data_IF_743058582522
#
_entry.id   IF_743058582522
#
_cell.length_a   1.000
_cell.length_b   1.000
_cell.length_c   1.000
_cell.angle_alpha   90.00
_cell.angle_beta   90.00
_cell.angle_gamma   90.00
#
_symmetry.space_group_name_H-M   'P 1'
#
loop_
_entity.id
_entity.type
_entity.pdbx_description
1 polymer ?
#
# COMPACT_ATOMS: atom_id res chain seq x y z
N UNK A 1 4.47 14.36 -7.55
CA UNK A 1 3.22 13.64 -7.90
C UNK A 1 3.92 13.21 -9.57
N UNK A 2 3.41 12.31 -10.00
CA UNK A 2 3.81 12.13 -11.32
C UNK A 2 2.66 12.55 -11.72
N UNK A 3 2.85 12.84 -13.35
CA UNK A 3 2.03 14.02 -14.30
C UNK A 3 1.98 13.19 -15.39
N UNK A 4 0.57 13.14 -16.06
CA UNK A 4 0.34 12.57 -17.29
C UNK A 4 1.00 14.10 -18.43
N UNK A 5 1.25 13.93 -19.53
CA UNK A 5 1.55 15.06 -20.52
C UNK A 5 0.82 14.81 -21.96
N UNK A 6 1.45 15.59 -22.95
CA UNK A 6 0.76 15.42 -24.37
C UNK A 6 1.30 14.01 -24.86
N UNK A 7 2.36 13.17 -24.34
CA UNK A 7 3.38 12.23 -24.84
C UNK A 7 3.24 11.02 -23.86
N UNK A 8 2.27 11.40 -22.54
CA UNK A 8 3.12 10.23 -21.87
C UNK A 8 1.27 10.82 -20.85
N UNK A 9 0.85 9.12 -20.63
CA UNK A 9 -0.44 9.34 -19.62
C UNK A 9 -0.01 8.47 -18.38
N UNK A 10 -0.06 8.89 -17.01
CA UNK A 10 0.42 8.39 -15.83
C UNK A 10 -0.31 7.14 -15.59
N UNK A 11 0.28 6.11 -15.16
CA UNK A 11 -0.25 5.15 -14.49
C UNK A 11 0.52 4.53 -13.15
N UNK A 12 -0.04 3.91 -12.19
CA UNK A 12 0.78 3.38 -11.05
C UNK A 12 0.16 2.67 -10.23
N UNK A 13 0.41 1.47 -10.78
CA UNK A 13 0.16 0.02 -10.12
C UNK A 13 0.39 -0.31 -8.32
N UNK A 14 -0.38 -0.53 -7.31
CA UNK A 14 -0.51 -0.37 -6.52
C UNK A 14 -1.22 -1.76 -5.79
N UNK A 15 -0.51 -1.68 -4.44
CA UNK A 15 -0.30 -1.98 -3.55
C UNK A 15 -0.12 -1.52 -2.21
N UNK A 16 -1.28 -2.74 -0.85
CA UNK A 16 -0.86 -1.86 0.61
C UNK A 16 -0.76 -3.15 1.47
N UNK A 17 0.36 -3.20 2.04
CA UNK A 17 0.37 -3.59 3.47
C UNK A 17 -0.36 -3.50 4.16
N UNK A 18 -1.29 -4.95 4.86
CA UNK A 18 -1.96 -5.00 5.50
C UNK A 18 -0.89 -5.07 7.74
N UNK A 19 -1.10 -3.50 7.99
CA UNK A 19 -0.42 -3.37 9.29
C UNK A 19 -0.80 -3.69 10.23
N UNK A 20 -2.17 -4.15 10.30
CA UNK A 20 -2.52 -4.85 11.60
C UNK A 20 -1.44 -6.02 11.54
N UNK A 21 -1.24 -6.55 10.70
CA UNK A 21 0.25 -7.72 10.79
C UNK A 21 1.56 -7.35 11.05
N UNK A 22 1.77 -6.16 11.26
CA UNK A 22 2.92 -5.33 11.27
C UNK A 22 3.68 -6.33 11.98
N UNK A 23 3.93 -7.09 13.24
CA UNK A 23 4.88 -7.78 13.82
C UNK A 23 5.19 -9.22 12.87
N UNK A 24 4.58 -9.66 12.14
CA UNK A 24 4.70 -10.31 11.31
C UNK A 24 5.81 -9.91 9.81
N UNK A 25 5.38 -8.47 9.82
CA UNK A 25 5.81 -8.19 8.25
C UNK A 25 7.39 -7.45 8.59
N UNK A 26 7.57 -6.97 9.34
CA UNK A 26 9.21 -6.19 9.87
C UNK A 26 10.11 -7.07 9.78
N UNK A 27 10.10 -8.31 10.21
CA UNK A 27 10.75 -9.49 10.50
C UNK A 27 11.22 -10.43 9.04
N UNK A 28 10.14 -10.23 8.14
CA UNK A 28 9.50 -11.16 6.90
C UNK A 28 10.46 -10.38 5.46
N UNK A 29 10.58 -11.23 4.30
CA UNK A 29 10.55 -10.47 2.99
C UNK A 29 9.51 -10.21 2.82
N UNK A 30 8.35 -10.34 3.39
CA UNK A 30 6.83 -9.46 2.67
C UNK A 30 6.72 -8.29 1.84
N UNK A 31 7.93 -7.09 2.25
CA UNK A 31 7.56 -5.88 1.58
C UNK A 31 8.45 -6.14 0.12
N UNK A 32 9.52 -6.71 0.61
CA UNK A 32 10.38 -7.49 -0.78
C UNK A 32 9.78 -8.12 -1.64
N UNK A 33 9.04 -8.86 -1.32
CA UNK A 33 7.81 -10.07 -2.25
C UNK A 33 7.14 -9.00 -3.07
N UNK A 34 6.35 -7.87 -2.05
CA UNK A 34 5.34 -7.44 -2.79
C UNK A 34 5.81 -5.93 -3.82
N UNK A 35 7.18 -5.52 -3.43
CA UNK A 35 7.94 -4.81 -4.42
C UNK A 35 7.78 -5.37 -5.99
N UNK A 36 8.48 -6.73 -5.80
CA UNK A 36 8.74 -7.26 -6.77
C UNK A 36 7.58 -8.01 -7.81
N UNK A 37 6.39 -8.47 -6.92
CA UNK A 37 5.38 -8.89 -7.43
C UNK A 37 4.88 -7.68 -7.96
N UNK A 38 4.54 -6.17 -7.65
CA UNK A 38 4.17 -4.48 -8.24
C UNK A 38 5.13 -4.71 -9.91
N UNK A 39 6.14 -4.86 -9.95
CA UNK A 39 7.38 -4.96 -10.77
C UNK A 39 6.38 -6.08 -11.88
N UNK A 40 6.24 -6.98 -11.23
CA UNK A 40 5.79 -8.57 -12.38
C UNK A 40 4.49 -7.84 -12.74
N UNK A 41 3.55 -7.12 -12.29
CA UNK A 41 2.60 -6.93 -12.76
C UNK A 41 2.22 -5.55 -13.69
N UNK A 42 3.78 -4.65 -13.56
CA UNK A 42 3.81 -3.38 -14.94
C UNK A 42 4.35 -4.46 -16.08
N UNK A 43 5.11 -5.69 -16.13
CA UNK A 43 5.49 -6.54 -17.13
C UNK A 43 3.88 -7.28 -17.72
N UNK A 44 3.18 -7.70 -16.92
CA UNK A 44 1.75 -7.93 -17.23
C UNK A 44 1.01 -6.87 -17.87
N UNK A 45 0.79 -5.79 -17.67
CA UNK A 45 0.56 -4.86 -18.54
C UNK A 45 0.73 -4.29 -19.18
N UNK A 46 2.30 -4.50 -19.56
CA UNK A 46 3.01 -4.11 -20.78
C UNK A 46 2.75 -4.75 -22.04
N UNK A 47 2.75 -6.39 -21.62
CA UNK A 47 2.83 -7.00 -22.60
C UNK A 47 1.07 -7.27 -23.07
N UNK A 48 0.10 -6.70 -21.84
CA UNK A 48 -1.23 -6.74 -22.40
C UNK A 48 -1.75 -5.69 -22.95
N UNK A 49 -0.58 -4.70 -22.92
CA UNK A 49 -1.43 -3.40 -23.79
C UNK A 49 -0.73 -3.07 -25.40
N UNK A 50 -0.30 -4.15 -25.39
CA UNK A 50 0.78 -4.16 -26.99
C UNK A 50 -0.52 -4.29 -28.08
N UNK A 51 -0.84 -2.85 -28.44
CA UNK A 51 -1.48 -3.63 -29.80
C UNK A 51 -2.84 -2.67 -29.25
N UNK A 52 -3.20 -2.47 -28.24
CA UNK A 52 -4.20 -2.19 -28.08
C UNK A 52 -4.73 -0.28 -27.91
N UNK A 53 -5.83 -0.19 -28.42
CA UNK A 53 -6.04 1.01 -29.45
C UNK A 53 -5.69 2.20 -27.72
N UNK A 54 -5.49 3.13 -27.96
CA UNK A 54 -5.59 3.82 -26.75
C UNK A 54 -4.77 3.89 -25.46
N UNK A 55 -4.04 3.04 -25.28
CA UNK A 55 -2.91 2.41 -24.23
C UNK A 55 -1.63 3.03 -24.60
N UNK A 56 -1.33 3.34 -25.78
CA UNK A 56 0.26 3.70 -26.24
C UNK A 56 0.61 4.72 -25.63
N UNK A 57 0.28 4.85 -24.80
CA UNK A 57 0.87 6.66 -24.19
C UNK A 57 0.98 6.18 -22.53
N UNK A 58 0.15 5.33 -21.84
CA UNK A 58 0.13 4.95 -20.64
C UNK A 58 1.32 3.50 -20.61
N UNK A 59 1.20 2.63 -21.64
CA UNK A 59 2.19 1.95 -21.81
C UNK A 59 3.80 1.80 -22.28
N UNK A 60 3.82 3.10 -22.55
CA UNK A 60 5.45 3.77 -23.02
C UNK A 60 5.46 4.69 -21.45
N UNK A 61 4.45 5.33 -21.12
CA UNK A 61 5.37 5.74 -19.68
C UNK A 61 5.44 4.21 -18.54
N UNK A 62 4.40 3.43 -18.69
CA UNK A 62 5.05 2.37 -18.19
C UNK A 62 6.41 1.28 -17.77
N UNK A 63 7.01 1.44 -19.62
CA UNK A 63 7.71 0.81 -20.31
C UNK A 63 9.23 1.80 -19.66
N UNK A 64 9.10 2.67 -20.05
CA UNK A 64 10.04 4.07 -19.17
C UNK A 64 10.41 4.41 -17.93
N UNK A 65 9.71 3.81 -17.21
CA UNK A 65 9.52 4.14 -16.15
C UNK A 65 8.89 3.34 -14.57
N UNK A 66 8.07 2.17 -15.41
CA UNK A 66 7.92 1.23 -13.95
C UNK A 66 7.90 1.79 -12.56
N UNK A 67 6.49 3.03 -12.39
CA UNK A 67 6.37 3.31 -11.37
C UNK A 67 5.32 2.54 -10.78
N UNK A 68 5.75 2.03 -9.40
CA UNK A 68 4.83 1.61 -8.82
C UNK A 68 4.46 2.21 -7.39
N UNK A 69 3.60 1.86 -6.67
CA UNK A 69 3.21 2.61 -5.67
C UNK A 69 2.32 0.99 -4.44
N UNK A 70 3.45 0.54 -3.36
CA UNK A 70 3.60 -0.19 -2.10
C UNK A 70 3.22 0.75 -0.74
N UNK A 71 2.10 1.21 -1.02
CA UNK A 71 1.49 1.39 0.75
C UNK A 71 1.34 0.75 1.17
N UNK A 72 0.47 1.05 2.44
CA UNK A 72 -0.01 0.61 3.77
C UNK A 72 -1.70 0.64 4.17
N UNK A 73 -2.60 0.12 4.36
CA UNK A 73 -3.58 0.21 5.89
C UNK A 73 -3.38 -0.55 6.90
N UNK A 74 -4.42 -0.34 8.09
CA UNK A 74 -4.55 -0.91 8.92
C UNK A 74 -3.72 -0.75 9.95
N UNK A 75 -2.76 0.46 9.81
CA UNK A 75 -1.98 1.23 11.06
C UNK A 75 -2.85 1.48 12.21
N UNK A 76 -4.00 2.47 12.18
CA UNK A 76 -4.91 2.69 13.47
C UNK A 76 -5.49 1.49 13.94
N UNK A 77 -5.74 0.57 13.47
CA UNK A 77 -6.21 -0.99 13.98
C UNK A 77 -4.77 -2.11 14.56
N UNK A 78 -3.58 -1.68 14.32
CA UNK A 78 -2.34 -1.81 15.08
C UNK A 78 -2.83 -1.30 15.97
N UNK A 79 -2.36 0.05 16.29
CA UNK A 79 -2.22 1.33 17.50
C UNK A 79 -3.46 0.62 18.72
N UNK A 80 -4.56 0.58 17.95
CA UNK A 80 -5.38 -0.12 19.12
C UNK A 80 -5.27 -1.23 19.49
N UNK A 81 -4.89 -1.86 18.65
CA UNK A 81 -4.08 -3.21 19.53
C UNK A 81 -3.44 -3.79 20.59
N UNK A 82 -2.38 -2.37 20.40
CA UNK A 82 -1.39 -2.43 21.03
C UNK A 82 -1.77 -1.62 21.95
N UNK A 83 -2.97 -0.98 22.60
CA UNK A 83 -2.93 0.17 23.02
C UNK A 83 -2.45 1.86 22.89
N UNK A 84 -2.12 1.99 22.03
CA UNK A 84 -1.07 3.37 21.34
C UNK A 84 -1.97 4.06 20.84
N UNK A 85 -2.23 5.69 21.58
CA UNK A 85 -2.92 6.11 21.21
C UNK A 85 -2.36 7.30 19.99
N UNK A 86 -3.06 7.76 18.77
CA UNK A 86 -3.02 7.68 17.99
C UNK A 86 -2.27 9.15 17.56
N UNK A 87 -2.62 10.00 18.38
CA UNK A 87 -1.66 11.45 18.56
C UNK A 87 -0.65 11.26 19.25
N UNK A 88 -0.32 9.75 19.85
CA UNK A 88 1.16 10.21 21.07
C UNK A 88 2.39 9.92 19.70
N UNK A 89 3.70 10.75 21.15
CA UNK A 89 4.69 10.57 20.15
C UNK A 89 4.93 9.32 19.69
N UNK A 90 4.61 8.32 20.39
CA UNK A 90 4.78 6.96 20.07
C UNK A 90 4.69 6.02 18.98
N UNK A 91 3.46 6.70 18.54
CA UNK A 91 2.39 6.90 17.45
C UNK A 91 3.45 6.85 16.30
N UNK A 92 4.13 8.55 16.27
CA UNK A 92 4.75 9.01 15.37
C UNK A 92 6.04 8.45 15.43
N UNK A 93 6.47 7.60 16.10
CA UNK A 93 8.10 7.36 15.85
C UNK A 93 7.93 5.92 15.20
N UNK A 94 6.43 4.93 15.34
CA UNK A 94 5.75 4.06 15.14
C UNK A 94 5.73 3.74 13.91
N UNK A 95 5.17 5.33 13.04
CA UNK A 95 5.02 5.23 11.78
C UNK A 95 5.88 5.45 10.95
N UNK A 96 7.15 6.15 11.76
CA UNK A 96 8.30 6.67 10.99
C UNK A 96 9.54 5.16 10.92
N UNK A 97 8.94 4.07 11.35
CA UNK A 97 9.85 3.14 11.91
C UNK A 97 9.69 2.32 10.75
N UNK A 98 7.68 2.22 10.59
CA UNK A 98 6.92 1.30 9.34
C UNK A 98 7.88 1.92 8.38
N UNK A 99 7.35 3.28 8.19
CA UNK A 99 8.01 4.08 6.63
C UNK A 99 8.93 3.90 6.25
N UNK A 100 10.19 3.98 7.23
CA UNK A 100 11.69 3.47 7.02
C UNK A 100 11.49 2.33 6.36
N UNK A 101 10.96 1.09 6.71
CA UNK A 101 11.36 -0.20 6.54
C UNK A 101 10.39 -0.41 5.11
N UNK A 102 9.67 -0.05 5.19
CA UNK A 102 8.47 -0.16 3.43
C UNK A 102 9.74 1.05 2.48
N UNK A 103 10.07 1.54 2.97
CA UNK A 103 11.23 2.23 2.07
C UNK A 103 12.47 1.50 1.53
N UNK A 104 12.83 0.92 2.60
CA UNK A 104 14.80 0.13 2.45
C UNK A 104 14.00 -0.84 1.94
N UNK A 105 13.43 -1.29 2.43
CA UNK A 105 13.02 -3.10 1.89
C UNK A 105 12.72 -2.81 -0.08
N UNK A 106 11.70 -2.37 -0.42
CA UNK A 106 10.94 -1.60 -1.34
C UNK A 106 12.31 -0.98 -2.39
N UNK A 107 13.36 -0.20 -1.91
CA UNK A 107 14.57 0.17 -2.69
C UNK A 107 15.68 -0.95 -3.03
N UNK A 108 15.76 -2.43 -2.15
CA UNK A 108 16.51 -3.14 -1.85
C UNK A 108 15.71 -4.29 -2.77
N UNK A 109 14.39 -4.37 -2.91
CA UNK A 109 14.20 -4.98 -4.03
C UNK A 109 14.40 -4.39 -5.75
N UNK A 110 13.72 -3.32 -5.70
CA UNK A 110 14.11 -2.35 -6.61
C UNK A 110 15.52 -2.27 -7.24
N UNK A 111 16.76 -2.30 -6.93
CA UNK A 111 18.04 -2.93 -6.80
C UNK A 111 18.31 -3.85 -7.39
N UNK A 112 17.57 -4.97 -6.60
CA UNK A 112 17.64 -6.19 -7.46
C UNK A 112 17.16 -6.52 -8.48
N UNK A 113 15.89 -6.20 -8.78
CA UNK A 113 15.29 -5.90 -10.03
C UNK A 113 15.91 -5.17 -11.31
N UNK A 114 16.71 -4.48 -10.93
CA UNK A 114 17.93 -3.91 -12.13
C UNK A 114 18.90 -4.70 -12.20
N UNK A 115 19.43 -5.48 -11.26
CA UNK A 115 20.54 -6.20 -11.56
C UNK A 115 20.09 -7.44 -11.94
N UNK A 116 19.43 -7.96 -12.42
CA UNK A 116 18.53 -8.83 -12.79
C UNK A 116 17.87 -8.88 -14.03
N UNK A 117 17.00 -7.76 -14.34
CA UNK A 117 16.58 -7.44 -15.48
C UNK A 117 17.08 -6.16 -16.30
N UNK A 118 17.40 -5.24 -15.35
CA UNK A 118 18.07 -3.92 -16.05
C UNK A 118 17.49 -2.70 -15.74
N UNK A 119 17.33 -1.91 -15.90
CA UNK A 119 17.23 -0.24 -15.54
C UNK A 119 16.65 0.24 -16.40
N UNK A 120 15.32 0.44 -16.39
CA UNK A 120 14.44 0.89 -17.90
C UNK A 120 14.92 2.49 -17.90
N UNK A 121 14.70 3.14 -18.85
CA UNK A 121 14.96 4.37 -19.61
C UNK A 121 15.20 5.28 -18.57
N UNK A 122 14.45 5.70 -17.80
CA UNK A 122 14.21 7.09 -16.60
C UNK A 122 14.98 6.43 -15.25
N UNK A 123 15.46 5.22 -15.29
CA UNK A 123 16.22 4.80 -14.20
C UNK A 123 17.32 4.77 -14.58
N UNK A 124 18.21 4.90 -15.56
CA UNK A 124 19.71 4.36 -16.06
C UNK A 124 20.63 5.26 -15.48
N UNK A 125 21.29 4.87 -14.46
CA UNK A 125 22.30 4.98 -13.68
C UNK A 125 21.85 5.13 -12.59
N UNK A 126 20.58 4.89 -11.79
CA UNK A 126 20.51 5.14 -10.73
C UNK A 126 20.57 3.66 -9.59
N UNK A 127 20.75 2.78 -10.50
CA UNK A 127 20.83 1.67 -10.28
C UNK A 127 19.44 0.85 -9.66
N UNK A 128 18.30 1.15 -10.09
CA UNK A 128 16.86 0.81 -9.79
C UNK A 128 16.38 0.56 -10.85
N UNK A 129 14.86 0.10 -10.34
CA UNK A 129 14.08 -0.80 -11.84
C UNK A 129 12.72 0.72 -11.70
N UNK A 130 12.68 0.76 -10.40
CA UNK A 130 11.23 1.43 -10.28
C UNK A 130 11.54 2.86 -9.81
N UNK A 131 10.90 4.23 -10.63
CA UNK A 131 11.11 5.73 -11.31
C UNK A 131 9.98 6.03 -9.44
N UNK A 132 9.16 5.22 -9.23
CA UNK A 132 8.64 5.04 -8.14
C UNK A 132 8.15 3.88 -7.35
N UNK A 133 8.08 4.08 -5.87
CA UNK A 133 8.40 2.61 -5.10
C UNK A 133 7.72 2.94 -4.28
N UNK A 134 7.00 3.64 -3.57
CA UNK A 134 5.50 4.20 -2.43
C UNK A 134 4.79 4.88 -2.72
N UNK A 135 3.56 4.61 -2.50
CA UNK A 135 2.68 5.54 -2.27
C UNK A 135 1.38 5.08 -1.36
N UNK A 136 0.41 6.13 -0.87
CA UNK A 136 -0.48 5.83 -0.18
C UNK A 136 -1.62 6.27 -0.63
N UNK A 137 -2.56 5.15 -0.83
CA UNK A 137 -3.47 4.82 -1.12
C UNK A 137 -4.32 4.82 -0.57
N UNK A 138 -5.83 5.19 -0.50
CA UNK A 138 -7.33 5.52 0.36
C UNK A 138 -7.48 4.18 1.16
N UNK A 139 -7.39 3.11 0.49
CA UNK A 139 -7.73 1.57 0.58
C UNK A 139 -9.04 1.35 1.07
N UNK A 140 -9.79 2.07 1.02
CA UNK A 140 -11.05 2.17 1.42
C UNK A 140 -11.90 0.30 1.29
N UNK A 141 -11.96 -0.44 -0.11
CA UNK A 141 -12.40 -1.62 -0.64
C UNK A 141 -11.81 -2.41 -0.02
N UNK A 142 -10.07 -2.11 -0.08
CA UNK A 142 -9.52 -3.65 0.24
C UNK A 142 -9.31 -3.27 1.69
N UNK A 143 -9.45 -2.69 2.72
CA UNK A 143 -8.97 -2.61 4.13
C UNK A 143 -10.25 -3.41 4.62
N UNK A 144 -11.75 -2.91 3.54
CA UNK A 144 -12.93 -3.72 4.27
C UNK A 144 -12.45 -5.56 3.98
N UNK A 145 -11.98 -5.92 3.10
CA UNK A 145 -11.96 -7.15 2.35
C UNK A 145 -10.52 -7.74 3.41
N UNK A 146 -10.06 -7.35 3.63
CA UNK A 146 -8.63 -7.31 4.71
C UNK A 146 -9.12 -7.44 6.09
N UNK A 147 -10.49 -7.46 6.49
CA UNK A 147 -10.98 -7.69 7.73
C UNK A 147 -11.28 -6.72 8.60
N UNK A 148 -11.69 -5.58 7.74
CA UNK A 148 -12.24 -4.62 8.60
C UNK A 148 -11.53 -3.43 8.72
N UNK A 149 -10.35 -3.45 8.98
CA UNK A 149 -8.87 -3.03 9.44
C UNK A 149 -8.94 -1.38 8.82
N UNK A 150 -8.42 -0.47 9.84
CA UNK A 150 -8.74 1.08 9.44
C UNK A 150 -7.77 1.07 7.82
N UNK A 151 -8.52 2.64 7.41
CA UNK A 151 -7.93 2.88 6.00
C UNK A 151 -6.36 3.09 5.89
N UNK A 152 -5.77 3.07 5.06
CA UNK A 152 -4.60 3.60 4.70
C UNK A 152 -3.48 3.55 5.91
N UNK A 153 -3.13 4.71 6.60
CA UNK A 153 -2.68 5.31 7.87
C UNK A 153 -3.82 6.63 8.65
N UNK A 154 -4.65 6.40 8.10
CA UNK A 154 -6.04 7.05 8.70
C UNK A 154 -6.25 6.33 10.00
N UNK A 155 -7.00 7.49 10.83
CA UNK A 155 -7.61 6.89 11.81
C UNK A 155 -9.09 6.06 11.71
N UNK A 156 -9.52 5.81 12.42
CA UNK A 156 -11.28 5.01 12.03
C UNK A 156 -11.92 6.14 12.78
N UNK A 157 -13.11 6.87 11.62
CA UNK A 157 -13.66 7.67 12.56
C UNK A 157 -14.22 7.54 13.51
N UNK A 158 -14.52 6.54 14.37
CA UNK A 158 -15.08 6.18 15.56
C UNK A 158 -15.04 5.39 16.21
N UNK A 159 -15.44 4.79 16.90
CA UNK A 159 -15.42 3.18 17.76
C UNK A 159 -16.65 2.58 17.26
N UNK A 160 -18.01 3.04 16.74
CA UNK A 160 -18.64 2.38 16.24
C UNK A 160 -19.09 3.58 15.23
N UNK A 161 -19.01 3.52 14.00
CA UNK A 161 -19.45 4.61 13.06
C UNK A 161 -20.15 3.92 11.56
N UNK A 162 -20.87 4.51 10.92
CA UNK A 162 -21.80 4.22 9.41
C UNK A 162 -20.59 4.82 8.73
N UNK A 163 -20.51 3.90 7.65
CA UNK A 163 -19.93 4.42 6.75
C UNK A 163 -20.69 4.29 5.15
N UNK A 164 -20.97 5.11 4.50
CA UNK A 164 -20.59 4.99 2.99
C UNK A 164 -20.30 4.00 1.85
N UNK A 165 -20.80 3.27 1.03
CA UNK A 165 -20.21 2.10 -0.04
C UNK A 165 -21.06 2.34 -0.87
N UNK A 166 -20.71 1.56 -1.93
CA UNK A 166 -21.91 1.41 -3.28
C UNK A 166 -22.41 0.43 -3.09
N UNK A 167 -22.78 -0.07 -2.25
CA UNK A 167 -23.74 -0.92 -1.89
C UNK A 167 -24.84 -1.04 -0.55
N UNK A 168 -24.80 0.68 -0.17
CA UNK A 168 -25.52 1.30 0.97
C UNK A 168 -24.06 1.79 2.15
N UNK A 169 -25.15 2.32 2.91
CA UNK A 169 -24.58 1.90 4.47
C UNK A 169 -24.33 0.86 5.54
N UNK A 170 -23.14 0.96 5.88
CA UNK A 170 -22.30 -0.02 6.51
C UNK A 170 -22.09 0.26 7.90
N UNK A 171 -22.72 -0.23 8.90
CA UNK A 171 -22.50 -0.34 10.43
C UNK A 171 -20.92 -1.24 10.73
N UNK A 172 -20.07 -0.54 11.09
CA UNK A 172 -18.78 -0.31 11.54
C UNK A 172 -18.34 -0.32 12.68
N UNK A 173 -17.21 -1.71 13.53
CA UNK A 173 -16.70 -1.34 14.35
C UNK A 173 -15.44 -1.58 14.17
N UNK A 174 -14.46 -1.64 14.45
CA UNK A 174 -12.79 -1.31 14.47
C UNK A 174 -12.57 -2.84 14.46
N UNK A 175 -11.94 -3.79 14.01
CA UNK A 175 -11.66 -4.88 14.70
C UNK A 175 -11.19 -5.02 16.35
N UNK A 176 -10.14 -4.55 16.24
CA UNK A 176 -9.20 -4.57 17.51
C UNK A 176 -9.71 -4.10 18.81
N UNK A 177 -10.98 -2.77 18.51
CA UNK A 177 -11.96 -2.40 19.31
C UNK A 177 -13.04 -3.15 19.74
N UNK A 178 -13.30 -4.50 18.97
CA UNK A 178 -14.59 -5.00 18.75
C UNK A 178 -13.96 -6.41 19.86
N UNK A 179 -12.90 -6.53 19.36
CA UNK A 179 -11.54 -7.86 20.29
C UNK A 179 -11.55 -7.74 21.88
N UNK A 180 -11.29 -6.28 21.77
CA UNK A 180 -10.74 -5.80 23.39
C UNK A 180 -12.54 -6.15 24.11
N UNK A 181 -13.76 -5.54 23.49
CA UNK A 181 -14.37 -5.28 24.30
C UNK A 181 -15.35 -6.70 24.57
N UNK A 182 -15.35 -7.58 23.55
CA UNK A 182 -15.51 -9.02 23.48
C UNK A 182 -14.63 -9.72 25.05
N UNK A 183 -13.29 -9.24 25.16
CA UNK A 183 -12.16 -9.87 26.15
C UNK A 183 -12.42 -9.23 27.73
N UNK A 184 -13.33 -8.52 27.52
CA UNK A 184 -13.79 -7.34 29.00
C UNK A 184 -15.29 -7.54 29.28
N UNK A 185 -15.37 -8.80 28.25
CA UNK A 185 -17.18 -8.69 28.84
C UNK A 185 -18.36 -7.90 28.69
N UNK A 186 -17.82 -6.79 27.76
CA UNK A 186 -18.64 -5.71 28.16
C UNK A 186 -19.40 -5.72 26.36
N UNK A 187 -19.25 -6.77 25.45
CA UNK A 187 -19.89 -7.18 24.51
C UNK A 187 -21.16 -7.83 24.23
N UNK A 188 -22.33 -7.40 24.29
CA UNK A 188 -23.50 -8.85 23.68
C UNK A 188 -24.15 -8.30 22.66
N UNK A 189 -24.14 -9.49 21.87
CA UNK A 189 -24.74 -9.51 20.58
C UNK A 189 -26.45 -8.85 20.20
#
# INVERSE_FOLDING_TARGET
MLHSSEEYTYSCILASMNLANWDKIKDSESVFIATVFLDCLCQDFINKSEGVIGLEKVRDFTIKGRAIGLGAMGFHTYLQANGIPYDSIQATLLSNKIAKHIQDESLRASKWLAKKFGEPEWCKGYGVRNTHRTAYAPTKSTALLMGGVSESWSPDAGMVFDMASAVGELRRIPPAFYEKMKEKGVYSE
#
